data_IF_954986806406
#
_entry.id   IF_954986806406
#
_cell.length_a   1.000
_cell.length_b   1.000
_cell.length_c   1.000
_cell.angle_alpha   90.00
_cell.angle_beta   90.00
_cell.angle_gamma   90.00
#
_symmetry.space_group_name_H-M   'P 1'
#
loop_
_entity.id
_entity.type
_entity.pdbx_description
1 polymer ?
#
# COMPACT_ATOMS: atom_id res chain seq x y z
N UNK A 1 17.91 11.13 3.86
CA UNK A 1 16.33 10.90 3.26
C UNK A 1 16.42 11.49 2.41
N UNK A 2 16.89 13.04 2.45
CA UNK A 2 16.57 13.82 0.91
C UNK A 2 17.60 13.51 0.29
N UNK A 3 18.75 13.17 0.01
CA UNK A 3 19.44 12.34 -0.99
C UNK A 3 18.99 11.22 -1.73
N UNK A 4 18.61 10.46 -0.71
CA UNK A 4 18.47 8.98 -1.07
C UNK A 4 16.45 9.20 -2.40
N UNK A 5 16.06 10.34 -1.69
CA UNK A 5 14.68 10.87 -2.41
C UNK A 5 14.78 11.02 -3.93
N UNK A 6 15.43 12.16 -3.35
CA UNK A 6 16.38 13.06 -4.65
C UNK A 6 16.72 11.61 -6.13
N UNK A 7 17.57 10.76 -5.55
CA UNK A 7 18.20 9.52 -6.64
C UNK A 7 17.06 8.38 -7.34
N UNK A 8 15.99 8.34 -6.06
CA UNK A 8 15.10 7.92 -6.53
C UNK A 8 14.26 8.45 -7.89
N UNK A 9 14.15 9.97 -7.40
CA UNK A 9 13.43 10.70 -8.62
C UNK A 9 13.22 10.90 -9.99
N UNK A 10 14.91 10.93 -9.07
CA UNK A 10 16.10 11.40 -10.77
C UNK A 10 15.93 9.86 -11.42
N UNK A 11 15.86 8.79 -11.29
CA UNK A 11 15.45 7.72 -11.81
C UNK A 11 14.28 7.01 -12.33
N UNK A 12 13.21 8.35 -11.96
CA UNK A 12 12.17 7.99 -12.83
C UNK A 12 11.01 7.29 -11.34
N UNK A 13 11.34 7.51 -10.33
CA UNK A 13 10.14 7.06 -9.14
C UNK A 13 8.96 8.24 -9.64
N UNK A 14 7.97 7.87 -9.42
CA UNK A 14 6.50 8.28 -8.82
C UNK A 14 6.07 8.86 -8.05
N UNK A 15 6.02 7.70 -6.95
CA UNK A 15 5.87 7.50 -5.77
C UNK A 15 6.81 7.18 -4.82
N UNK A 16 7.03 7.91 -3.41
CA UNK A 16 8.06 7.52 -2.53
C UNK A 16 7.31 6.56 -1.52
N UNK A 17 8.14 6.13 -1.19
CA UNK A 17 7.74 4.82 0.20
C UNK A 17 8.19 5.42 1.36
N UNK A 18 7.39 5.56 2.26
CA UNK A 18 8.18 6.19 3.66
C UNK A 18 7.79 4.91 4.73
N UNK A 19 8.87 4.19 4.62
CA UNK A 19 8.89 2.98 5.93
C UNK A 19 9.66 3.45 6.84
N UNK A 20 8.84 3.60 7.77
CA UNK A 20 9.07 3.78 9.28
C UNK A 20 9.40 2.84 10.48
N UNK A 21 9.20 1.65 10.02
CA UNK A 21 9.49 -0.10 10.42
C UNK A 21 8.15 0.32 11.89
N UNK A 22 8.23 -0.57 12.47
CA UNK A 22 6.52 -0.70 13.79
C UNK A 22 6.47 0.54 14.18
N UNK A 23 7.66 1.63 14.88
CA UNK A 23 7.65 2.23 15.52
C UNK A 23 7.02 2.67 16.36
N UNK A 24 6.58 1.82 18.11
CA UNK A 24 6.11 1.47 18.84
C UNK A 24 5.93 2.74 19.42
N UNK A 25 6.59 3.77 20.64
CA UNK A 25 6.90 4.55 20.79
C UNK A 25 6.77 5.95 20.18
N UNK A 26 7.58 6.39 18.94
CA UNK A 26 7.60 7.57 18.59
C UNK A 26 6.79 7.59 16.78
N UNK A 27 6.18 6.54 16.66
CA UNK A 27 6.22 6.67 15.00
C UNK A 27 5.21 7.61 14.49
N UNK A 28 3.78 8.18 15.40
CA UNK A 28 2.79 9.27 14.88
C UNK A 28 3.63 10.69 14.94
N UNK A 29 4.90 10.99 15.71
CA UNK A 29 5.57 11.92 15.40
C UNK A 29 7.02 11.72 14.24
N UNK A 30 7.61 10.69 13.98
CA UNK A 30 8.38 10.36 13.17
C UNK A 30 7.70 10.12 11.55
N UNK A 31 6.66 9.70 11.41
CA UNK A 31 5.85 10.03 10.17
C UNK A 31 5.46 11.21 9.72
N UNK A 32 4.66 12.00 10.49
CA UNK A 32 4.45 13.84 10.78
C UNK A 32 5.78 14.03 10.23
N UNK A 33 6.82 14.11 10.69
CA UNK A 33 8.23 14.21 10.39
C UNK A 33 8.54 14.23 8.80
N UNK A 34 8.72 12.77 8.64
CA UNK A 34 8.92 12.14 7.01
C UNK A 34 8.28 12.84 6.22
N UNK A 35 6.50 12.74 6.62
CA UNK A 35 5.96 13.69 5.48
C UNK A 35 6.26 14.62 4.67
N UNK A 36 6.49 15.42 5.92
CA UNK A 36 6.31 17.14 6.03
C UNK A 36 8.02 16.94 5.21
N UNK A 37 8.93 16.57 5.78
CA UNK A 37 9.94 16.63 5.20
C UNK A 37 10.19 16.38 3.82
N UNK A 38 9.63 15.29 3.15
CA UNK A 38 9.67 14.52 1.79
C UNK A 38 8.70 15.89 1.01
N UNK A 39 7.92 16.11 1.59
CA UNK A 39 6.44 16.92 0.53
C UNK A 39 7.21 18.88 0.84
N UNK A 40 8.56 19.14 1.45
CA UNK A 40 8.43 20.41 1.36
C UNK A 40 9.65 20.57 0.74
N UNK A 41 10.32 19.49 0.45
CA UNK A 41 11.79 19.57 -0.26
C UNK A 41 11.07 18.88 -1.94
N UNK A 42 9.99 18.03 -2.08
CA UNK A 42 9.96 17.67 -3.41
C UNK A 42 8.53 18.09 -3.64
N UNK A 43 8.29 18.49 -5.12
CA UNK A 43 6.94 18.95 -5.82
C UNK A 43 6.28 17.55 -6.53
N UNK A 44 5.15 17.32 -6.10
CA UNK A 44 4.60 16.56 -7.17
C UNK A 44 4.42 15.07 -6.93
N UNK A 45 4.97 14.58 -5.83
CA UNK A 45 5.70 13.53 -5.00
C UNK A 45 4.68 12.80 -4.46
N UNK A 46 3.28 12.55 -4.59
CA UNK A 46 2.94 11.48 -3.41
C UNK A 46 3.72 10.33 -2.98
N UNK A 47 3.05 10.14 -1.68
CA UNK A 47 4.00 9.10 -0.23
C UNK A 47 3.06 7.82 -0.32
N UNK A 48 3.70 6.66 -0.06
CA UNK A 48 3.39 5.58 0.40
C UNK A 48 3.98 5.62 2.02
N UNK A 49 2.60 5.11 3.20
CA UNK A 49 2.80 5.83 4.16
C UNK A 49 3.21 4.15 4.35
N UNK A 50 4.65 3.82 5.27
CA UNK A 50 4.54 2.42 5.18
C UNK A 50 4.92 1.99 6.60
N UNK A 51 3.77 1.60 7.05
CA UNK A 51 4.39 0.93 9.06
C UNK A 51 2.98 0.06 9.01
N UNK A 52 3.18 -0.72 9.78
CA UNK A 52 2.40 -1.56 10.83
C UNK A 52 1.25 -0.76 11.55
N UNK A 53 1.89 0.67 12.31
CA UNK A 53 1.41 1.29 13.63
C UNK A 53 0.19 2.14 12.89
N UNK A 54 -0.92 1.63 12.83
CA UNK A 54 -2.21 2.26 12.36
C UNK A 54 -2.26 4.12 12.62
N UNK A 55 -1.78 4.43 13.98
CA UNK A 55 -1.73 5.37 14.29
C UNK A 55 -1.03 6.63 13.49
N UNK A 56 -0.05 6.30 13.73
CA UNK A 56 1.30 6.29 13.10
C UNK A 56 1.01 7.26 11.31
N UNK A 57 -0.10 6.11 10.37
CA UNK A 57 -0.45 6.13 9.25
C UNK A 57 -1.45 7.36 9.47
N UNK A 58 -2.44 7.17 10.86
CA UNK A 58 -3.10 8.54 10.46
C UNK A 58 -2.71 9.50 10.90
N UNK A 59 -1.67 9.52 11.85
CA UNK A 59 -0.97 10.66 11.89
C UNK A 59 -0.01 11.32 10.65
N UNK A 60 0.27 10.60 9.77
CA UNK A 60 1.19 11.20 8.46
C UNK A 60 -0.12 11.83 7.58
N UNK A 61 -1.05 11.17 7.43
CA UNK A 61 -1.83 11.54 6.65
C UNK A 61 -2.51 13.18 7.05
N UNK A 62 -2.81 13.11 8.53
CA UNK A 62 -3.14 14.36 9.37
C UNK A 62 -2.49 15.87 8.37
N UNK A 63 -1.06 15.46 8.37
CA UNK A 63 -0.47 16.56 7.99
C UNK A 63 0.17 16.58 6.16
N UNK A 64 -0.18 15.86 5.95
CA UNK A 64 -0.36 15.55 4.23
C UNK A 64 -0.78 16.86 3.41
N UNK A 65 0.26 16.86 2.53
CA UNK A 65 -0.30 17.75 1.47
C UNK A 65 -1.00 17.47 0.48
N UNK A 66 -2.36 17.09 0.39
CA UNK A 66 -2.59 16.55 -1.13
C UNK A 66 -2.51 17.10 -2.18
N UNK A 67 -2.29 18.65 -2.73
CA UNK A 67 -1.75 19.24 -3.81
C UNK A 67 -0.40 18.14 -4.43
N UNK A 68 -0.10 17.55 -3.83
CA UNK A 68 1.02 16.55 -4.20
C UNK A 68 0.80 15.47 -4.93
N UNK A 69 -0.64 14.98 -4.41
CA UNK A 69 -1.74 13.64 -4.96
C UNK A 69 -2.21 12.89 -3.82
N UNK A 70 -3.12 12.00 -4.06
CA UNK A 70 -3.40 11.20 -2.84
C UNK A 70 -2.62 10.26 -2.38
N UNK A 71 -2.62 10.66 -1.14
CA UNK A 71 -1.53 9.50 -0.29
C UNK A 71 -1.91 8.10 -0.42
N UNK A 72 -0.87 7.07 -0.17
CA UNK A 72 -1.04 5.86 -0.02
C UNK A 72 -0.61 4.97 1.41
N UNK A 73 -2.14 4.09 1.47
CA UNK A 73 -1.67 3.59 2.91
C UNK A 73 -1.24 2.28 2.57
N UNK A 74 -0.02 2.02 3.14
CA UNK A 74 0.62 0.44 3.14
C UNK A 74 0.79 0.16 4.10
N UNK A 75 -0.09 -1.05 4.66
CA UNK A 75 -0.91 -1.49 3.58
C UNK A 75 -2.24 -2.30 4.37
N UNK A 76 -2.92 -2.93 3.85
CA UNK A 76 -4.31 -3.76 4.38
C UNK A 76 -3.91 -4.84 3.88
N UNK A 77 -4.35 -6.06 4.68
CA UNK A 77 -4.73 -7.51 4.51
C UNK A 77 -6.04 -8.14 4.53
N UNK A 78 -6.52 -9.05 4.64
CA UNK A 78 -8.04 -9.71 4.67
C UNK A 78 -7.93 -10.16 6.15
N UNK A 79 -6.73 -9.78 6.84
CA UNK A 79 -6.87 -10.53 8.34
C UNK A 79 -7.03 -9.13 9.41
N UNK A 80 -5.38 -8.90 10.02
CA UNK A 80 -5.19 -8.07 10.58
C UNK A 80 -5.49 -6.28 10.67
N UNK A 81 -5.01 -6.31 9.37
CA UNK A 81 -4.99 -5.24 9.18
C UNK A 81 -6.15 -4.40 7.88
N UNK A 82 -7.51 -5.21 7.90
CA UNK A 82 -8.56 -4.76 7.13
C UNK A 82 -9.04 -3.19 7.13
N UNK A 83 -9.30 -3.17 8.33
CA UNK A 83 -9.13 -1.56 8.66
C UNK A 83 -8.90 -0.31 8.28
N UNK A 84 -7.61 -0.74 7.65
CA UNK A 84 -6.38 0.53 7.15
C UNK A 84 -7.51 0.87 5.56
N UNK A 85 -8.31 0.07 5.28
CA UNK A 85 -9.52 0.48 4.08
C UNK A 85 -10.10 1.29 4.67
N UNK A 86 -10.50 1.27 6.13
CA UNK A 86 -12.23 2.47 6.25
C UNK A 86 -11.02 3.48 6.55
N UNK A 87 -9.90 3.63 7.01
CA UNK A 87 -8.97 4.62 6.94
C UNK A 87 -8.55 5.68 5.47
N UNK A 88 -7.99 4.53 4.77
CA UNK A 88 -7.71 4.88 3.33
C UNK A 88 -9.51 5.82 2.73
N UNK A 89 -10.41 4.75 3.05
CA UNK A 89 -11.62 5.45 2.61
C UNK A 89 -12.29 7.17 3.28
N UNK A 90 -12.02 7.01 4.22
CA UNK A 90 -12.23 8.07 5.34
C UNK A 90 -11.46 9.29 5.25
N UNK A 91 -9.87 9.08 4.67
CA UNK A 91 -8.93 10.14 4.20
C UNK A 91 -8.86 10.53 2.19
N UNK A 92 -10.11 9.93 1.58
CA UNK A 92 -9.64 9.95 0.04
C UNK A 92 -8.26 9.22 0.17
N UNK A 93 -7.48 8.08 0.29
CA UNK A 93 -6.09 7.68 0.11
C UNK A 93 -6.34 6.42 -0.36
N UNK A 94 -5.11 6.18 -1.35
CA UNK A 94 -5.10 4.85 -2.48
C UNK A 94 -4.74 3.96 -1.00
N UNK A 95 -5.17 2.03 -1.23
CA UNK A 95 -4.79 1.70 -0.66
C UNK A 95 -3.42 0.35 -0.86
N UNK A 96 -2.75 -0.08 -0.97
CA UNK A 96 -2.35 -1.01 -1.31
C UNK A 96 -2.92 -2.49 -0.31
N UNK A 97 -3.57 -3.36 -0.97
CA UNK A 97 -4.58 -4.38 -0.78
C UNK A 97 -3.72 -6.06 -1.10
N UNK A 98 -3.11 -6.21 0.41
CA UNK A 98 -2.17 -7.51 0.50
C UNK A 98 -3.46 -8.77 -0.33
N UNK A 99 -3.35 -9.82 -0.95
CA UNK A 99 -4.08 -10.72 -0.90
C UNK A 99 -3.79 -12.10 -0.16
N UNK A 100 -4.02 -11.45 1.14
CA UNK A 100 -3.52 -12.75 2.25
C UNK A 100 -4.41 -12.60 3.41
N UNK A 101 -4.39 -13.86 4.10
CA UNK A 101 -5.22 -13.38 4.95
C UNK A 101 -4.34 -13.57 6.29
N UNK A 102 -4.08 -14.82 7.55
CA UNK A 102 -3.02 -14.74 8.83
C UNK A 102 -2.02 -15.41 8.16
N UNK A 103 -1.80 -15.56 7.01
CA UNK A 103 -0.74 -16.05 6.09
C UNK A 103 -0.83 -16.00 4.67
N UNK A 104 0.46 -15.92 3.79
CA UNK A 104 0.19 -16.32 2.45
C UNK A 104 -0.22 -17.16 1.49
N UNK A 105 -1.63 -16.42 0.65
CA UNK A 105 -2.44 -17.43 0.06
C UNK A 105 -2.04 -18.75 -0.29
N UNK A 106 -1.92 -19.70 -0.61
CA UNK A 106 -1.89 -21.37 -0.77
C UNK A 106 -2.25 -21.26 -2.04
N UNK A 107 -3.01 -20.64 -3.23
CA UNK A 107 -3.44 -20.60 -4.40
C UNK A 107 -3.73 -19.77 -5.15
N UNK A 108 -4.29 -19.46 -6.00
CA UNK A 108 -4.91 -18.52 -6.55
C UNK A 108 -6.35 -18.34 -6.02
N UNK A 109 -7.05 -19.22 -6.19
CA UNK A 109 -8.19 -19.18 -6.03
C UNK A 109 -8.44 -18.63 -4.38
N UNK A 110 -7.67 -18.60 -3.54
CA UNK A 110 -7.58 -18.32 -1.94
C UNK A 110 -7.20 -16.88 -2.14
N UNK A 111 -6.48 -16.58 -3.18
CA UNK A 111 -5.91 -14.98 -3.29
C UNK A 111 -7.10 -14.36 -4.15
N UNK A 112 -7.39 -14.66 -4.83
CA UNK A 112 -8.95 -14.30 -5.50
C UNK A 112 -10.45 -14.14 -4.31
N UNK A 113 -10.27 -14.88 -3.39
CA UNK A 113 -10.88 -14.58 -2.62
C UNK A 113 -10.63 -13.46 -1.48
N UNK A 114 -9.36 -13.76 -0.65
CA UNK A 114 -9.03 -12.45 -0.30
C UNK A 114 -9.18 -11.02 -1.08
N UNK A 115 -8.55 -11.15 -2.27
CA UNK A 115 -8.71 -9.88 -3.28
C UNK A 115 -10.47 -9.66 -3.29
N UNK A 116 -11.39 -10.09 -3.37
CA UNK A 116 -12.80 -9.97 -3.47
C UNK A 116 -13.33 -9.53 -2.01
N UNK A 117 -12.48 -9.82 -1.03
CA UNK A 117 -13.36 -9.34 0.75
C UNK A 117 -12.60 -7.97 0.69
N UNK A 118 -11.39 -7.66 -0.13
CA UNK A 118 -10.63 -6.46 0.47
C UNK A 118 -11.64 -5.52 -0.41
N UNK A 119 -11.80 -5.92 -2.13
CA UNK A 119 -12.63 -4.44 -2.75
C UNK A 119 -13.96 -4.83 -2.34
N UNK A 120 -14.35 -5.73 -1.90
CA UNK A 120 -16.13 -5.49 -1.12
C UNK A 120 -15.63 -4.72 0.20
N UNK A 121 -14.89 -4.49 1.03
CA UNK A 121 -14.82 -3.74 2.11
C UNK A 121 -14.84 -2.71 1.54
N UNK A 122 -13.20 -2.04 0.84
CA UNK A 122 -13.37 -0.94 0.33
C UNK A 122 -14.51 0.08 -0.77
N UNK A 123 -15.42 -0.75 -1.47
CA UNK A 123 -16.53 -0.48 -2.14
C UNK A 123 -18.06 -0.30 -0.84
N UNK A 124 -17.52 -1.18 0.28
CA UNK A 124 -18.76 -0.42 0.76
C UNK A 124 -18.52 0.79 1.54
N UNK A 125 -17.41 1.19 2.16
CA UNK A 125 -16.89 1.99 2.33
C UNK A 125 -17.20 3.36 1.49
N UNK A 126 -17.22 3.17 0.14
CA UNK A 126 -17.73 3.99 -0.89
C UNK A 126 -16.06 4.81 -1.65
N UNK A 127 -15.17 3.65 -1.99
CA UNK A 127 -13.86 3.86 -2.58
C UNK A 127 -14.04 2.95 -3.66
N UNK A 128 -13.05 4.18 -4.38
CA UNK A 128 -13.67 3.64 -6.52
C UNK A 128 -12.35 2.59 -6.40
N UNK A 129 -12.98 1.51 -7.15
CA UNK A 129 -11.86 0.19 -7.55
C UNK A 129 -10.40 0.55 -7.83
N UNK A 130 -9.91 1.69 -8.13
CA UNK A 130 -9.31 2.15 -8.86
C UNK A 130 -7.92 2.87 -7.74
N UNK A 131 -9.26 3.16 -6.76
CA UNK A 131 -8.36 3.22 -5.02
C UNK A 131 -7.16 2.21 -4.58
N UNK A 132 -8.29 0.83 -4.83
CA UNK A 132 -7.20 -0.17 -4.55
C UNK A 132 -6.08 -0.90 -5.61
N UNK A 133 -4.89 -1.09 -5.10
CA UNK A 133 -4.17 -1.65 -5.51
C UNK A 133 -3.59 -3.10 -4.97
N UNK A 134 -4.21 -3.67 -5.90
CA UNK A 134 -3.75 -5.35 -4.87
C UNK A 134 -2.71 -5.83 -4.89
N UNK A 135 -2.47 -6.35 -3.94
CA UNK A 135 -0.69 -7.13 -3.98
C UNK A 135 -0.72 -7.87 -4.20
N UNK A 136 -0.21 -9.28 -4.88
CA UNK A 136 -0.63 -10.63 -4.95
C UNK A 136 0.73 -11.51 -3.83
N UNK A 137 1.43 -10.59 -3.83
CA UNK A 137 2.54 -11.07 -2.76
C UNK A 137 3.56 -12.13 -3.15
N UNK A 138 5.02 -10.91 -3.91
CA UNK A 138 6.06 -11.51 -4.47
C UNK A 138 6.71 -12.59 -3.33
N UNK A 139 7.06 -13.34 -3.84
CA UNK A 139 7.47 -14.39 -2.71
C UNK A 139 9.42 -14.50 -2.91
N UNK A 140 9.68 -14.62 -2.14
CA UNK A 140 11.20 -15.41 -1.93
C UNK A 140 11.64 -16.16 -3.53
N UNK A 141 12.25 -16.03 -4.15
CA UNK A 141 12.52 -16.90 -5.35
C UNK A 141 13.10 -17.99 -5.24
N UNK A 142 14.24 -17.90 -4.24
CA UNK A 142 15.05 -19.74 -3.82
C UNK A 142 13.74 -19.65 -2.71
N UNK A 143 13.80 -21.05 -3.41
CA UNK A 143 12.96 -22.21 -2.73
C UNK A 143 11.67 -22.01 -2.84
N UNK A 144 11.36 -21.11 -3.83
CA UNK A 144 9.57 -21.15 -3.93
C UNK A 144 9.52 -20.60 -5.77
N UNK A 145 10.49 -21.06 -6.31
CA UNK A 145 10.47 -21.08 -7.72
C UNK A 145 9.08 -21.52 -8.30
N UNK A 146 8.49 -22.20 -8.11
CA UNK A 146 7.20 -22.91 -8.14
C UNK A 146 6.04 -22.31 -8.18
N UNK A 147 6.22 -21.06 -6.90
CA UNK A 147 4.68 -20.18 -6.92
C UNK A 147 4.84 -18.94 -7.63
N UNK A 148 6.44 -18.14 -8.44
CA UNK A 148 6.00 -17.55 -8.92
C UNK A 148 5.18 -17.44 -10.20
N UNK A 149 5.19 -18.21 -10.72
CA UNK A 149 3.76 -18.50 -11.98
C UNK A 149 2.54 -18.07 -11.12
N UNK A 150 2.05 -18.46 -10.30
CA UNK A 150 0.85 -18.20 -9.45
C UNK A 150 0.71 -16.99 -10.07
N UNK A 151 1.83 -15.97 -9.18
CA UNK A 151 1.34 -14.54 -8.79
C UNK A 151 1.41 -13.60 -10.12
N UNK A 152 2.11 -14.38 -11.41
CA UNK A 152 1.76 -13.71 -12.55
C UNK A 152 0.95 -14.11 -12.99
N UNK A 153 0.17 -15.48 -13.00
CA UNK A 153 -0.86 -15.12 -12.76
C UNK A 153 -2.14 -14.67 -12.65
N UNK A 154 -1.91 -14.37 -11.54
CA UNK A 154 -2.50 -13.42 -10.08
C UNK A 154 -2.66 -12.01 -10.77
N UNK A 155 -1.77 -11.68 -11.07
CA UNK A 155 -1.54 -10.26 -11.87
C UNK A 155 -2.15 -9.99 -12.92
N UNK A 156 -2.70 -10.91 -13.87
CA UNK A 156 -3.45 -11.02 -15.41
C UNK A 156 -4.66 -11.48 -14.63
N UNK A 157 -5.16 -12.07 -13.70
CA UNK A 157 -6.79 -12.23 -13.33
C UNK A 157 -7.06 -11.05 -12.98
N UNK A 158 -6.23 -10.11 -12.02
CA UNK A 158 -6.70 -8.57 -11.34
C UNK A 158 -6.46 -7.73 -12.80
N UNK A 159 -5.59 -7.62 -13.64
CA UNK A 159 -6.03 -7.07 -14.62
C UNK A 159 -7.14 -7.22 -15.83
N UNK A 160 -7.21 -8.56 -16.08
CA UNK A 160 -8.67 -9.18 -16.60
C UNK A 160 -10.47 -8.48 -16.14
N UNK A 161 -10.16 -8.59 -14.49
CA UNK A 161 -11.19 -8.09 -13.92
C UNK A 161 -11.29 -6.36 -13.83
N UNK A 162 -10.03 -5.59 -14.20
CA UNK A 162 -9.86 -4.04 -14.70
C UNK A 162 -9.70 -3.94 -13.06
N UNK A 163 -8.67 -4.28 -12.39
CA UNK A 163 -8.15 -3.89 -11.46
C UNK A 163 -7.16 -3.50 -11.14
N UNK A 164 -6.49 -2.87 -10.20
CA UNK A 164 -5.13 -2.00 -10.26
C UNK A 164 -4.40 -3.20 -9.62
N UNK A 165 -3.08 -3.19 -9.99
CA UNK A 165 -2.12 -4.03 -8.94
C UNK A 165 -0.90 -3.46 -8.82
N UNK A 166 0.01 -3.71 -7.94
CA UNK A 166 1.18 -3.75 -7.01
C UNK A 166 1.96 -4.61 -7.07
N UNK A 167 3.34 -5.22 -6.88
CA UNK A 167 4.40 -5.54 -6.37
C UNK A 167 5.55 -5.49 -5.99
N UNK A 168 6.03 -6.23 -4.55
CA UNK A 168 6.93 -5.76 -3.99
C UNK A 168 8.09 -7.16 -3.48
#
# INVERSE_FOLDING_TARGET
ILKRAKQQLDAGAVYLDVNIGPAENDGEDLMKWAVKLLQENFDNVPLSLDTSNKKAIEAGISVYNRSKGKPIVNSADAAGRIENIDLAAANDAIVIALCNGEGIAKDNDERMMYCQMLLERGMEHGMDASDLWFDPLFLVVKGMQDKQMEVLEAIKMFSDMGLNSTGG
#
